data_IF_966969340233
#
_entry.id   IF_966969340233
#
_cell.length_a   1.000
_cell.length_b   1.000
_cell.length_c   1.000
_cell.angle_alpha   90.00
_cell.angle_beta   90.00
_cell.angle_gamma   90.00
#
_symmetry.space_group_name_H-M   'P 1'
#
loop_
_entity.id
_entity.type
_entity.pdbx_description
1 polymer ?
#
# COMPACT_ATOMS: atom_id res chain seq x y z
N UNK A 1 12.00 -36.86 42.42
CA UNK A 1 10.78 -35.88 41.43
C UNK A 1 10.19 -36.85 41.09
N UNK A 2 8.58 -36.58 41.21
CA UNK A 2 7.99 -37.40 40.31
C UNK A 2 7.67 -37.10 39.13
N UNK A 3 8.57 -37.56 38.38
CA UNK A 3 8.69 -37.62 36.75
C UNK A 3 7.29 -37.94 35.63
N UNK A 4 6.60 -38.96 36.63
CA UNK A 4 4.73 -39.12 35.83
C UNK A 4 4.24 -38.09 36.42
N UNK A 5 4.24 -37.35 37.71
CA UNK A 5 3.01 -36.17 37.89
C UNK A 5 3.57 -34.93 37.49
N UNK A 6 4.94 -34.53 36.54
CA UNK A 6 5.22 -33.49 36.02
C UNK A 6 4.84 -33.27 34.67
N UNK A 7 4.90 -34.55 34.05
CA UNK A 7 4.21 -35.16 32.62
C UNK A 7 2.62 -35.10 32.83
N UNK A 8 2.05 -35.20 33.23
CA UNK A 8 0.44 -35.17 34.21
C UNK A 8 0.61 -33.81 33.74
N UNK A 9 0.50 -32.72 35.05
CA UNK A 9 0.55 -31.39 34.50
C UNK A 9 0.76 -31.11 33.60
N UNK A 10 2.12 -31.49 32.62
CA UNK A 10 2.15 -30.91 31.21
C UNK A 10 1.24 -30.93 30.22
N UNK A 11 0.87 -32.02 30.18
CA UNK A 11 -0.35 -32.58 29.55
C UNK A 11 -1.31 -32.04 29.52
N UNK A 12 -2.06 -31.59 31.25
CA UNK A 12 -3.43 -31.43 31.14
C UNK A 12 -3.01 -29.30 30.81
N UNK A 13 -1.72 -28.91 31.37
CA UNK A 13 -1.80 -27.62 31.03
C UNK A 13 -1.44 -26.95 29.23
N UNK A 14 -1.10 -28.03 28.51
CA UNK A 14 -0.97 -27.85 26.86
C UNK A 14 -2.57 -28.31 26.60
N UNK A 15 -3.39 -29.05 27.21
CA UNK A 15 -4.52 -29.33 26.68
C UNK A 15 -5.35 -27.82 27.42
N UNK A 16 -5.15 -27.35 28.26
CA UNK A 16 -5.68 -26.17 28.20
C UNK A 16 -5.28 -25.03 27.68
N UNK A 17 -4.32 -24.88 27.21
CA UNK A 17 -4.02 -24.03 25.82
C UNK A 17 -4.41 -24.18 24.86
N UNK A 18 -4.79 -25.33 24.11
CA UNK A 18 -4.86 -25.81 23.05
C UNK A 18 -6.97 -25.39 23.24
N UNK A 19 -7.26 -25.97 24.16
CA UNK A 19 -8.71 -25.72 24.36
C UNK A 19 -8.94 -24.11 24.40
N UNK A 20 -8.08 -23.42 25.04
CA UNK A 20 -8.27 -21.94 24.69
C UNK A 20 -7.99 -21.36 23.44
N UNK A 21 -7.06 -22.01 22.87
CA UNK A 21 -6.40 -21.50 21.33
C UNK A 21 -7.80 -22.13 20.77
N UNK A 22 -8.84 -22.84 20.77
CA UNK A 22 -9.74 -23.19 20.05
C UNK A 22 -10.90 -22.41 20.35
N UNK A 23 -11.06 -21.90 21.17
CA UNK A 23 -11.96 -21.01 21.73
C UNK A 23 -11.76 -19.91 21.32
N UNK A 24 -10.42 -19.31 21.55
CA UNK A 24 -10.39 -17.88 21.02
C UNK A 24 -10.11 -18.09 18.97
N UNK A 25 -9.74 -19.22 18.67
CA UNK A 25 -10.28 -19.10 17.23
C UNK A 25 -11.76 -19.06 16.81
N UNK A 26 -12.35 -19.95 17.42
CA UNK A 26 -13.95 -20.26 17.63
C UNK A 26 -14.32 -18.66 17.46
N UNK A 27 -14.15 -17.81 18.57
CA UNK A 27 -14.81 -16.95 18.64
C UNK A 27 -14.11 -15.18 17.44
N UNK A 28 -13.04 -16.18 17.28
CA UNK A 28 -12.64 -15.00 16.07
C UNK A 28 -13.21 -15.52 14.74
N UNK A 29 -13.49 -16.24 14.71
CA UNK A 29 -14.49 -17.23 13.68
C UNK A 29 -16.08 -16.93 13.72
N UNK A 30 -16.43 -16.62 14.96
CA UNK A 30 -17.89 -16.11 15.37
C UNK A 30 -17.94 -14.72 15.41
N UNK A 31 -16.85 -13.89 15.39
CA UNK A 31 -17.20 -12.65 15.09
C UNK A 31 -16.82 -12.26 13.75
N UNK A 32 -16.60 -13.42 12.90
CA UNK A 32 -16.06 -13.35 11.17
C UNK A 32 -17.84 -14.08 10.87
N UNK A 33 -18.68 -14.72 11.68
CA UNK A 33 -19.98 -15.36 11.14
C UNK A 33 -20.74 -14.65 12.41
N UNK A 34 -21.09 -13.78 13.13
CA UNK A 34 -21.72 -13.17 13.63
C UNK A 34 -22.91 -11.91 12.85
N UNK A 35 -22.46 -12.07 11.57
CA UNK A 35 -22.96 -10.94 10.82
C UNK A 35 -23.75 -11.88 9.92
N UNK A 36 -24.03 -13.61 10.05
CA UNK A 36 -25.21 -14.55 9.55
C UNK A 36 -26.42 -13.74 10.57
N UNK A 37 -26.87 -12.69 10.87
CA UNK A 37 -28.13 -12.64 10.88
C UNK A 37 -28.53 -12.00 9.71
N UNK A 38 -29.71 -12.27 9.11
CA UNK A 38 -30.20 -11.62 7.88
C UNK A 38 -29.79 -10.15 8.08
N UNK A 39 -28.43 -10.11 8.03
CA UNK A 39 -28.15 -8.20 7.70
C UNK A 39 -28.59 -7.74 6.25
N UNK A 40 -28.85 -7.00 6.37
CA UNK A 40 -29.82 -6.16 4.92
C UNK A 40 -27.73 -6.31 4.42
N UNK A 41 -27.86 -6.05 3.04
CA UNK A 41 -26.99 -6.04 2.28
C UNK A 41 -25.94 -4.63 2.20
N UNK A 42 -24.38 -4.84 2.40
CA UNK A 42 -23.82 -3.54 2.70
C UNK A 42 -24.37 -2.69 1.49
N UNK A 43 -24.77 -2.81 0.37
CA UNK A 43 -25.35 -1.74 -0.64
C UNK A 43 -26.84 -1.20 -0.09
N UNK A 44 -27.57 -2.01 0.48
CA UNK A 44 -28.85 -1.24 0.70
C UNK A 44 -28.14 -0.52 1.78
N UNK A 45 -27.62 -1.25 3.07
CA UNK A 45 -27.49 -0.19 4.40
C UNK A 45 -26.53 1.30 3.94
N UNK A 46 -25.63 1.41 2.89
CA UNK A 46 -25.19 2.53 2.38
C UNK A 46 -26.06 3.06 1.88
N UNK A 47 -27.02 2.77 0.67
CA UNK A 47 -28.13 3.69 0.06
C UNK A 47 -29.05 4.05 1.69
N UNK A 48 -29.61 3.63 1.99
CA UNK A 48 -30.20 4.47 3.28
C UNK A 48 -29.54 4.96 4.57
N UNK A 49 -28.07 5.38 3.91
CA UNK A 49 -27.58 6.24 4.63
C UNK A 49 -27.10 7.34 3.76
N UNK A 50 -27.65 7.00 2.80
CA UNK A 50 -27.22 8.15 1.51
C UNK A 50 -25.83 8.36 1.56
N UNK A 51 -25.26 7.35 1.40
CA UNK A 51 -23.66 6.80 1.05
C UNK A 51 -23.86 6.53 -0.71
N UNK A 52 -23.71 7.64 -1.24
CA UNK A 52 -23.48 7.08 -2.93
C UNK A 52 -22.39 7.20 -3.65
N UNK A 53 -21.74 6.34 -4.58
CA UNK A 53 -20.80 5.59 -4.88
C UNK A 53 -21.31 5.19 -6.48
N UNK A 54 -20.46 5.27 -7.41
CA UNK A 54 -20.69 4.95 -8.50
C UNK A 54 -20.35 3.21 -8.73
N UNK A 55 -21.44 2.54 -9.05
CA UNK A 55 -21.59 1.24 -9.23
C UNK A 55 -21.00 0.66 -10.46
N UNK A 56 -20.29 1.47 -11.59
CA UNK A 56 -19.86 1.28 -12.67
C UNK A 56 -18.31 0.89 -12.67
N UNK A 57 -18.05 1.90 -11.41
CA UNK A 57 -16.78 1.83 -11.28
C UNK A 57 -15.52 0.99 -10.31
N UNK A 58 -17.25 0.42 -9.64
CA UNK A 58 -16.77 -0.93 -8.31
C UNK A 58 -16.08 -1.80 -9.18
N UNK A 59 -14.86 -2.33 -8.90
CA UNK A 59 -13.72 -3.49 -9.11
C UNK A 59 -15.43 -4.69 -8.71
N UNK A 60 -15.35 -6.29 -9.82
CA UNK A 60 -16.23 -7.01 -9.59
C UNK A 60 -16.35 -7.67 -8.91
N UNK A 61 -16.82 -8.44 -8.34
CA UNK A 61 -17.24 -9.92 -7.76
C UNK A 61 -15.75 -10.51 -7.33
N UNK A 62 -15.78 -11.21 -5.94
CA UNK A 62 -15.30 -12.68 -5.92
C UNK A 62 -13.64 -12.53 -6.59
N UNK A 63 -12.70 -10.99 -6.77
CA UNK A 63 -11.60 -11.36 -6.11
C UNK A 63 -10.97 -12.42 -5.16
N UNK A 64 -9.83 -12.76 -5.70
CA UNK A 64 -9.09 -13.00 -4.68
C UNK A 64 -7.36 -12.66 -4.51
N UNK A 65 -7.25 -12.12 -3.45
CA UNK A 65 -5.83 -11.45 -3.43
C UNK A 65 -4.96 -12.78 -1.72
N UNK A 66 -3.53 -12.00 -1.94
CA UNK A 66 -2.63 -12.73 -0.93
C UNK A 66 -1.84 -11.48 -0.19
N UNK A 67 -1.33 -12.00 0.87
CA UNK A 67 -0.18 -11.21 1.03
C UNK A 67 1.27 -11.10 0.17
N UNK A 68 2.20 -9.68 0.02
CA UNK A 68 3.27 -10.40 -0.50
C UNK A 68 4.19 -9.96 0.37
N UNK A 69 5.40 -10.44 -0.09
CA UNK A 69 6.23 -9.92 0.36
C UNK A 69 7.31 -9.52 -0.41
N UNK A 70 8.39 -8.14 0.30
CA UNK A 70 9.06 -8.10 -0.68
C UNK A 70 10.77 -7.24 0.21
N UNK A 71 11.31 -6.77 -0.59
CA UNK A 71 12.68 -6.22 -0.02
C UNK A 71 13.20 -5.15 -1.01
N UNK A 72 13.76 -4.29 -0.06
CA UNK A 72 14.38 -3.01 -0.31
C UNK A 72 15.18 -3.26 -1.28
N UNK A 73 15.28 -3.11 -2.61
CA UNK A 73 16.25 -2.90 -3.08
C UNK A 73 17.46 -2.39 -2.67
N UNK A 74 19.02 -2.99 -2.55
CA UNK A 74 19.99 -2.43 -2.34
C UNK A 74 20.85 -1.62 -3.96
N UNK A 75 21.03 -1.05 -3.82
CA UNK A 75 22.09 0.16 -4.99
C UNK A 75 23.25 -0.05 -4.35
N UNK A 76 23.82 -0.96 -5.56
CA UNK A 76 25.62 -1.21 -5.36
C UNK A 76 26.70 -0.30 -6.30
N UNK A 77 27.52 -0.02 -5.72
CA UNK A 77 28.04 0.75 -6.81
C UNK A 77 28.16 0.53 -7.44
N UNK A 78 29.02 -0.60 -8.11
CA UNK A 78 29.25 -1.45 -9.67
C UNK A 78 28.11 -1.46 -10.28
N UNK A 79 26.71 -1.61 -9.75
CA UNK A 79 25.47 -1.51 -10.77
C UNK A 79 25.03 -0.25 -10.98
N UNK A 80 25.38 0.91 -10.43
CA UNK A 80 24.97 2.43 -10.75
C UNK A 80 26.48 2.45 -11.68
N UNK A 81 28.04 2.44 -11.63
CA UNK A 81 28.64 2.91 -12.58
C UNK A 81 28.26 1.91 -13.51
N UNK A 82 27.28 1.21 -13.97
CA UNK A 82 26.94 0.60 -15.42
C UNK A 82 26.01 1.51 -15.85
N UNK A 83 25.25 1.34 -14.88
CA UNK A 83 23.71 2.53 -15.41
C UNK A 83 24.09 3.77 -15.59
N UNK A 84 25.08 4.25 -15.09
CA UNK A 84 25.66 5.56 -15.60
C UNK A 84 26.07 5.52 -17.08
N UNK A 85 26.66 4.84 -17.44
CA UNK A 85 26.93 4.74 -18.84
C UNK A 85 25.94 4.41 -20.01
N UNK A 86 24.68 4.38 -19.20
CA UNK A 86 23.21 3.89 -20.45
C UNK A 86 22.30 4.66 -19.86
N UNK A 87 21.51 3.79 -18.95
CA UNK A 87 19.89 4.36 -18.79
C UNK A 87 19.95 5.33 -18.11
N UNK A 88 21.25 5.76 -17.04
CA UNK A 88 21.58 6.79 -16.09
C UNK A 88 22.19 8.29 -16.35
N UNK A 89 22.43 8.14 -18.18
CA UNK A 89 23.50 8.67 -18.84
C UNK A 89 23.25 10.05 -18.79
N UNK A 90 23.73 11.28 -18.40
CA UNK A 90 23.62 12.59 -18.26
C UNK A 90 22.59 13.15 -16.68
N UNK A 91 23.32 11.82 -15.65
CA UNK A 91 22.77 12.31 -14.58
C UNK A 91 23.66 12.20 -12.94
N UNK A 92 23.96 12.72 -12.00
CA UNK A 92 25.11 12.77 -11.00
C UNK A 92 24.05 11.65 -9.94
N UNK A 93 24.87 10.33 -9.89
CA UNK A 93 24.00 9.27 -9.07
C UNK A 93 24.67 9.35 -7.70
N UNK A 94 24.31 9.66 -6.76
CA UNK A 94 24.28 9.32 -4.95
C UNK A 94 23.65 8.14 -4.54
N UNK A 95 24.30 7.14 -4.19
CA UNK A 95 23.55 6.47 -3.36
C UNK A 95 23.62 6.42 -1.31
N UNK A 96 22.74 6.51 -0.77
CA UNK A 96 22.23 6.84 0.68
C UNK A 96 21.59 5.46 1.62
N UNK A 97 22.13 5.08 2.35
CA UNK A 97 21.93 3.97 3.29
C UNK A 97 21.10 3.03 2.57
N UNK A 98 22.35 2.61 1.34
CA UNK A 98 22.52 1.43 0.37
C UNK A 98 20.71 1.53 -0.99
N UNK A 99 19.65 2.20 -0.01
CA UNK A 99 18.74 1.88 -1.02
C UNK A 99 17.68 3.22 -1.47
N UNK A 100 18.40 4.48 -0.92
CA UNK A 100 17.75 5.97 -1.66
C UNK A 100 18.91 5.75 -2.83
N UNK A 101 18.76 6.21 -3.99
CA UNK A 101 19.20 6.28 -4.88
C UNK A 101 18.53 7.87 -5.31
N UNK A 102 19.62 9.08 -5.03
CA UNK A 102 19.68 10.64 -5.82
C UNK A 102 19.85 10.64 -6.62
N UNK A 103 19.24 11.07 -7.88
CA UNK A 103 19.65 11.37 -9.48
C UNK A 103 19.92 12.86 -9.60
N UNK A 104 20.53 13.47 -9.60
CA UNK A 104 20.77 15.12 -9.76
C UNK A 104 20.74 15.44 -11.85
N UNK A 105 20.02 16.21 -12.07
CA UNK A 105 20.42 16.00 -13.54
C UNK A 105 20.89 17.17 -14.24
N UNK A 106 21.87 16.64 -15.28
CA UNK A 106 22.77 17.86 -15.67
C UNK A 106 22.09 18.90 -16.46
N UNK A 107 20.35 18.34 -17.14
CA UNK A 107 20.13 19.21 -18.06
C UNK A 107 17.86 19.11 -16.80
N UNK A 108 18.31 20.12 -16.80
CA UNK A 108 16.74 20.52 -15.75
C UNK A 108 15.84 20.57 -17.14
N UNK A 109 14.41 19.26 -16.65
CA UNK A 109 13.51 19.08 -17.40
C UNK A 109 12.39 20.60 -17.00
N UNK A 110 11.64 21.03 -18.19
CA UNK A 110 10.91 21.93 -17.84
C UNK A 110 9.74 21.53 -18.10
N UNK A 111 8.81 21.19 -17.24
CA UNK A 111 7.19 21.39 -16.79
C UNK A 111 6.22 22.78 -17.02
N UNK A 112 5.50 22.12 -17.72
CA UNK A 112 4.62 23.36 -17.40
C UNK A 112 3.27 23.66 -16.03
N UNK A 113 2.86 24.68 -16.11
CA UNK A 113 2.07 25.37 -15.06
C UNK A 113 1.11 24.67 -14.34
N UNK A 114 0.60 23.89 -15.49
CA UNK A 114 -0.36 22.76 -15.22
C UNK A 114 0.32 21.65 -15.28
N UNK A 115 0.89 20.86 -14.64
CA UNK A 115 1.71 19.63 -14.66
C UNK A 115 0.64 18.16 -15.16
N UNK A 116 0.82 18.00 -16.55
CA UNK A 116 0.75 16.66 -17.13
C UNK A 116 1.36 15.57 -16.84
N UNK A 117 1.03 14.37 -15.89
CA UNK A 117 2.06 13.09 -15.72
C UNK A 117 2.57 12.60 -16.82
N UNK A 118 1.73 12.84 -18.14
CA UNK A 118 2.14 12.13 -19.57
C UNK A 118 3.39 12.87 -19.57
N UNK A 119 3.62 13.82 -19.51
CA UNK A 119 5.15 14.86 -19.84
C UNK A 119 6.11 14.25 -19.67
N UNK A 120 6.32 13.49 -17.90
CA UNK A 120 7.41 12.79 -17.55
C UNK A 120 7.75 11.32 -18.64
N UNK A 121 6.43 10.94 -18.93
CA UNK A 121 6.78 9.53 -19.64
C UNK A 121 7.84 8.96 -20.24
N UNK A 122 8.27 9.44 -21.44
CA UNK A 122 9.41 9.32 -21.76
C UNK A 122 10.92 9.45 -20.74
N UNK A 123 10.79 10.19 -20.08
CA UNK A 123 11.78 10.09 -19.23
C UNK A 123 11.88 8.70 -18.16
N UNK A 124 10.67 8.76 -17.58
CA UNK A 124 10.39 7.88 -16.83
C UNK A 124 10.97 6.32 -17.55
N UNK A 125 10.53 6.25 -18.63
CA UNK A 125 10.91 5.09 -19.49
C UNK A 125 11.91 5.04 -19.83
N UNK A 126 13.07 6.16 -20.23
CA UNK A 126 14.54 6.17 -20.70
C UNK A 126 15.45 6.60 -19.72
N UNK A 127 15.03 7.31 -18.96
CA UNK A 127 16.46 7.59 -17.87
C UNK A 127 16.07 7.67 -16.42
N UNK A 128 15.13 6.93 -15.54
CA UNK A 128 14.45 6.15 -14.37
C UNK A 128 14.92 4.89 -14.21
N UNK A 129 15.35 3.85 -13.42
CA UNK A 129 15.69 2.89 -13.35
C UNK A 129 13.87 2.17 -13.30
N UNK A 130 13.53 1.40 -13.96
CA UNK A 130 12.30 0.74 -13.55
C UNK A 130 11.06 1.77 -13.53
N UNK A 131 11.98 2.85 -14.42
CA UNK A 131 10.20 4.17 -13.92
C UNK A 131 9.20 3.83 -14.79
N UNK A 132 8.94 2.48 -15.70
CA UNK A 132 7.97 1.97 -15.92
C UNK A 132 6.74 1.61 -14.99
N UNK A 133 7.43 1.34 -13.73
CA UNK A 133 6.65 0.44 -12.89
C UNK A 133 6.06 1.74 -11.84
N UNK A 134 6.47 2.83 -11.78
CA UNK A 134 6.03 3.84 -11.11
C UNK A 134 4.23 4.91 -11.74
N UNK A 135 3.60 4.90 -10.67
CA UNK A 135 2.37 6.01 -11.36
C UNK A 135 2.28 6.60 -10.23
N UNK A 136 1.77 8.09 -11.26
CA UNK A 136 1.93 9.56 -10.52
C UNK A 136 0.53 9.59 -9.33
N UNK A 137 1.12 9.96 -8.58
CA UNK A 137 0.26 9.88 -7.45
C UNK A 137 -0.03 11.74 -7.17
N UNK A 138 0.84 12.92 -7.21
CA UNK A 138 0.24 14.13 -6.63
C UNK A 138 1.79 14.87 -7.07
N UNK A 139 1.23 15.89 -7.49
CA UNK A 139 2.12 17.30 -7.37
C UNK A 139 1.76 18.13 -6.30
N UNK A 140 2.73 18.09 -5.24
CA UNK A 140 2.26 19.04 -4.32
C UNK A 140 3.55 20.33 -4.41
N UNK A 141 2.84 21.24 -3.84
CA UNK A 141 4.47 22.72 -4.11
C UNK A 141 5.82 22.07 -4.77
N UNK A 142 6.66 21.92 -4.60
CA UNK A 142 8.03 21.62 -5.15
C UNK A 142 8.35 20.02 -5.27
N UNK A 143 7.40 19.19 -4.89
CA UNK A 143 7.51 17.76 -5.49
C UNK A 143 6.82 17.36 -6.58
N UNK A 144 6.86 16.06 -6.99
CA UNK A 144 5.82 15.13 -7.71
C UNK A 144 6.27 13.83 -7.44
N UNK A 145 4.95 13.39 -6.97
CA UNK A 145 5.54 12.00 -6.04
C UNK A 145 4.85 11.13 -7.04
N UNK A 146 5.18 9.96 -7.12
CA UNK A 146 4.71 8.43 -7.98
C UNK A 146 5.39 6.85 -6.32
N UNK A 147 3.98 6.24 -6.82
CA UNK A 147 4.41 4.93 -6.01
C UNK A 147 4.52 4.31 -7.22
N UNK A 148 5.53 3.22 -6.33
CA UNK A 148 5.19 1.87 -7.33
C UNK A 148 4.54 0.84 -7.55
N UNK A 149 4.21 0.46 -8.65
CA UNK A 149 2.90 -0.70 -8.90
C UNK A 149 3.52 -2.16 -9.11
N UNK A 150 3.09 -3.48 -8.26
CA UNK A 150 3.14 -4.43 -9.04
C UNK A 150 1.91 -4.95 -9.46
N UNK A 151 2.50 -5.87 -10.72
CA UNK A 151 0.83 -6.55 -11.24
C UNK A 151 -0.47 -5.55 -11.48
N UNK A 152 0.12 -4.66 -11.98
CA UNK A 152 -0.95 -3.34 -11.78
C UNK A 152 -2.11 -2.54 -10.47
N UNK A 153 -1.40 -3.11 -9.48
CA UNK A 153 -1.61 -2.74 -8.30
C UNK A 153 -0.95 -1.60 -7.55
N UNK A 154 -0.89 -0.32 -7.04
CA UNK A 154 -0.20 0.20 -6.72
C UNK A 154 0.06 -0.12 -5.00
N UNK A 155 1.40 0.14 -4.23
CA UNK A 155 2.30 -0.09 -3.86
C UNK A 155 1.87 1.06 -2.53
N UNK A 156 0.90 1.46 -1.95
CA UNK A 156 0.40 2.60 -1.14
C UNK A 156 1.19 3.14 0.20
N UNK A 157 1.58 4.33 -0.70
CA UNK A 157 2.49 5.26 1.39
C UNK A 157 3.40 4.39 1.68
N UNK A 158 4.00 3.82 0.60
CA UNK A 158 5.55 2.83 1.09
C UNK A 158 6.69 4.36 0.86
N UNK A 159 7.83 4.11 1.75
CA UNK A 159 8.85 5.36 1.53
C UNK A 159 9.60 4.50 0.63
N UNK A 160 9.72 2.98 0.79
CA UNK A 160 11.05 2.36 -0.17
C UNK A 160 10.16 1.89 -0.97
N UNK A 161 8.77 2.25 -1.90
CA UNK A 161 8.58 1.85 -3.18
C UNK A 161 8.00 3.35 -3.20
N UNK A 162 8.79 4.46 -3.36
CA UNK A 162 8.81 5.84 -4.08
C UNK A 162 9.38 6.42 -4.75
N UNK A 163 8.96 7.43 -6.01
CA UNK A 163 9.98 8.15 -6.63
C UNK A 163 9.40 9.21 -6.24
N UNK A 164 10.40 10.90 -6.15
CA UNK A 164 10.31 12.01 -6.31
C UNK A 164 10.79 12.56 -6.66
N UNK A 165 10.24 13.10 -7.84
CA UNK A 165 11.02 14.57 -8.38
C UNK A 165 11.00 16.06 -7.67
N UNK A 166 12.06 16.70 -7.43
CA UNK A 166 11.97 17.97 -6.80
C UNK A 166 12.16 19.20 -8.13
N UNK A 167 11.26 20.07 -8.02
CA UNK A 167 11.08 21.03 -9.02
C UNK A 167 12.03 22.33 -8.50
N UNK A 168 12.33 23.12 -9.16
CA UNK A 168 13.19 24.12 -8.63
C UNK A 168 11.72 25.90 -8.87
N UNK A 169 12.25 26.76 -8.39
CA UNK A 169 11.45 28.09 -8.90
C UNK A 169 11.47 28.26 -9.96
N UNK A 170 12.10 28.12 -11.25
CA UNK A 170 11.55 28.30 -12.34
C UNK A 170 10.88 27.06 -13.24
N UNK A 171 10.22 26.29 -12.18
CA UNK A 171 9.41 24.95 -12.95
C UNK A 171 10.27 23.82 -13.58
N UNK A 172 11.22 23.62 -12.86
CA UNK A 172 12.07 23.02 -13.56
C UNK A 172 12.34 22.12 -12.79
N UNK A 173 12.51 20.32 -13.33
CA UNK A 173 13.07 19.18 -12.35
C UNK A 173 14.50 19.14 -12.55
N UNK A 174 15.12 18.89 -11.57
CA UNK A 174 16.67 19.22 -11.21
C UNK A 174 16.71 17.66 -10.25
N UNK A 175 16.28 17.18 -9.98
CA UNK A 175 16.90 16.01 -8.86
C UNK A 175 15.21 15.11 -8.86
N UNK A 176 15.75 13.97 -8.55
CA UNK A 176 14.51 13.06 -8.43
C UNK A 176 15.31 12.20 -7.10
N UNK A 177 14.55 11.69 -6.39
CA UNK A 177 14.95 10.53 -5.21
C UNK A 177 14.46 9.51 -5.47
N UNK A 178 14.64 8.41 -5.33
CA UNK A 178 13.88 6.77 -5.80
C UNK A 178 14.21 6.00 -4.82
N UNK A 179 13.62 4.99 -4.35
CA UNK A 179 13.20 3.55 -3.42
C UNK A 179 12.58 2.71 -3.97
N UNK A 180 12.91 1.51 -4.31
CA UNK A 180 12.38 0.29 -5.11
C UNK A 180 12.38 -1.42 -4.20
N UNK A 181 11.20 -1.65 -4.15
CA UNK A 181 10.81 -2.63 -3.63
C UNK A 181 10.85 -3.72 -4.93
N UNK A 182 12.44 -5.13 -4.65
CA UNK A 182 12.70 -6.10 -5.42
C UNK A 182 11.87 -6.99 -4.67
N UNK A 183 12.07 -8.57 -5.15
CA UNK A 183 12.03 -10.15 -5.26
C UNK A 183 10.37 -9.88 -4.77
N UNK A 184 9.37 -9.18 -4.51
CA UNK A 184 8.32 -9.36 -4.59
C UNK A 184 7.91 -10.74 -5.19
N UNK A 185 7.18 -11.21 -3.95
CA UNK A 185 6.69 -12.91 -4.10
C UNK A 185 5.26 -12.88 -3.00
N UNK A 186 4.24 -13.68 -3.65
CA UNK A 186 3.35 -14.27 -3.04
C UNK A 186 3.48 -14.88 -2.04
N UNK A 187 2.58 -14.74 -0.87
CA UNK A 187 2.76 -15.35 0.04
C UNK A 187 1.43 -15.58 0.73
N UNK A 188 1.52 -16.94 1.61
CA UNK A 188 0.30 -17.70 1.62
C UNK A 188 -0.65 -18.29 0.68
N UNK A 189 -1.84 -18.38 0.90
CA UNK A 189 -2.70 -18.65 -0.70
C UNK A 189 -3.92 -17.91 -0.71
N UNK A 190 -3.90 -17.65 -1.97
CA UNK A 190 -4.86 -16.42 -2.26
C UNK A 190 -6.26 -16.65 -1.50
N UNK A 191 -6.95 -15.77 -0.71
CA UNK A 191 -8.04 -15.88 0.08
C UNK A 191 -9.29 -14.97 -0.86
N UNK A 192 -10.51 -15.20 -0.50
CA UNK A 192 -11.80 -14.39 -0.82
C UNK A 192 -11.23 -12.51 -0.50
N UNK A 193 -11.11 -11.33 -1.11
CA UNK A 193 -11.04 -10.33 -0.27
C UNK A 193 -12.22 -9.61 -0.26
N UNK A 194 -12.41 -8.73 0.90
CA UNK A 194 -14.03 -8.08 0.86
C UNK A 194 -13.98 -7.49 -0.20
N UNK A 195 -15.53 -7.06 -0.02
CA UNK A 195 -15.92 -6.35 -1.73
C UNK A 195 -15.87 -4.62 -1.59
N UNK A 196 -15.76 -3.91 -2.45
CA UNK A 196 -15.57 -2.57 -2.31
C UNK A 196 -17.31 -1.71 -1.02
N UNK A 197 -18.48 -2.42 -1.31
CA UNK A 197 -19.65 -2.18 -0.52
C UNK A 197 -19.34 -2.28 0.91
N UNK A 198 -18.40 -3.85 1.29
CA UNK A 198 -18.34 -3.87 2.84
C UNK A 198 -17.05 -2.86 3.35
N UNK A 199 -16.14 -2.95 2.77
CA UNK A 199 -14.38 -1.63 3.25
C UNK A 199 -15.51 -0.39 3.00
N UNK A 200 -16.13 0.12 2.08
CA UNK A 200 -17.25 1.62 2.02
C UNK A 200 -17.49 1.21 3.70
N UNK A 201 -18.97 0.75 3.70
CA UNK A 201 -19.19 0.45 5.06
C UNK A 201 -18.63 -0.09 6.31
N UNK A 202 -17.46 0.00 6.39
CA UNK A 202 -16.37 -0.32 7.39
C UNK A 202 -16.08 1.28 7.95
N UNK A 203 -15.53 1.65 6.46
CA UNK A 203 -15.09 3.53 7.07
C UNK A 203 -16.41 4.17 7.43
N UNK A 204 -17.84 3.79 7.20
CA UNK A 204 -18.65 4.22 8.30
C UNK A 204 -18.77 4.17 9.45
N UNK A 205 -18.78 2.50 9.46
CA UNK A 205 -19.39 2.01 10.93
C UNK A 205 -17.91 2.46 11.79
N UNK A 206 -16.67 2.61 11.36
CA UNK A 206 -15.43 3.28 12.52
C UNK A 206 -15.57 4.53 12.20
N UNK A 207 -16.30 5.27 11.82
CA UNK A 207 -16.72 6.73 11.67
C UNK A 207 -15.78 7.82 11.27
N UNK A 208 -15.19 6.67 10.33
CA UNK A 208 -14.00 7.64 9.42
C UNK A 208 -14.75 8.58 7.98
N UNK A 209 -16.44 7.37 7.60
CA UNK A 209 -17.06 8.83 6.75
C UNK A 209 -18.40 9.28 7.29
N UNK A 210 -18.94 10.31 7.12
CA UNK A 210 -20.58 10.22 7.40
C UNK A 210 -21.22 9.91 6.82
N UNK A 211 -22.96 9.99 7.02
CA UNK A 211 -23.79 9.84 6.04
C UNK A 211 -24.16 11.05 5.73
N UNK A 212 -24.47 10.55 3.97
CA UNK A 212 -24.47 11.49 2.97
C UNK A 212 -23.20 11.49 2.06
N UNK A 213 -21.77 11.28 2.41
CA UNK A 213 -20.74 11.07 1.75
C UNK A 213 -20.35 10.58 0.30
N UNK A 214 -19.85 10.98 -0.16
CA UNK A 214 -19.77 10.53 -1.98
C UNK A 214 -18.54 10.05 -1.77
N UNK A 215 -18.55 8.77 -2.24
CA UNK A 215 -17.36 8.13 -2.70
C UNK A 215 -17.10 8.03 -4.12
N UNK A 216 -16.00 8.69 -4.70
CA UNK A 216 -15.54 8.79 -5.86
C UNK A 216 -14.48 8.32 -6.87
N UNK A 217 -13.88 6.94 -6.28
CA UNK A 217 -13.15 6.29 -6.76
C UNK A 217 -12.71 4.77 -5.81
N UNK A 218 -12.51 4.02 -5.99
CA UNK A 218 -11.80 2.75 -5.03
C UNK A 218 -11.21 1.80 -5.97
N UNK A 219 -9.77 1.32 -5.27
CA UNK A 219 -9.06 0.44 -6.15
C UNK A 219 -8.25 0.04 -5.32
N UNK A 220 -7.94 -1.03 -5.91
CA UNK A 220 -7.07 -2.47 -5.24
C UNK A 220 -5.90 -2.04 -5.14
N UNK A 221 -5.01 -2.18 -4.23
CA UNK A 221 -2.85 -1.73 -4.36
C UNK A 221 -3.02 -2.77 -3.12
N UNK A 222 -1.93 -2.46 -2.61
CA UNK A 222 -1.25 -3.04 -1.07
C UNK A 222 -0.48 -2.01 -0.45
N UNK A 223 -1.05 -2.26 0.99
CA UNK A 223 0.00 -1.09 1.97
C UNK A 223 0.98 -2.28 2.51
N UNK A 224 1.94 -1.81 3.05
CA UNK A 224 2.45 -2.16 4.56
C UNK A 224 2.23 -2.40 5.68
N UNK A 225 2.03 -3.19 6.19
CA UNK A 225 1.81 -4.25 7.55
C UNK A 225 3.00 -4.69 8.44
N UNK A 226 3.96 -4.68 7.72
CA UNK A 226 5.43 -4.78 8.36
C UNK A 226 6.32 -4.13 7.90
N UNK A 227 7.40 -3.86 8.25
CA UNK A 227 8.50 -3.34 7.03
C UNK A 227 9.61 -3.70 8.51
N UNK A 228 10.32 -4.48 8.54
CA UNK A 228 11.84 -5.50 8.23
C UNK A 228 12.56 -5.48 7.72
N UNK A 229 13.64 -6.61 7.51
CA UNK A 229 14.44 -6.58 6.47
C UNK A 229 13.26 -7.43 5.12
N UNK A 230 12.95 -7.57 5.25
CA UNK A 230 11.82 -8.16 4.57
C UNK A 230 10.16 -7.31 4.81
N UNK A 231 9.83 -6.34 3.93
CA UNK A 231 8.08 -6.42 4.20
C UNK A 231 6.72 -7.25 3.83
N UNK A 232 6.26 -7.16 4.57
CA UNK A 232 4.63 -7.91 4.71
C UNK A 232 3.42 -6.81 3.80
N UNK A 233 3.36 -7.19 2.92
CA UNK A 233 2.26 -5.93 2.30
C UNK A 233 0.72 -6.83 1.46
N UNK A 234 -0.41 -6.22 2.74
CA UNK A 234 -1.34 -6.76 2.75
C UNK A 234 -2.22 -6.19 1.52
N UNK A 235 -2.97 -6.87 0.49
CA UNK A 235 -4.06 -6.46 -0.24
C UNK A 235 -4.61 -5.15 0.70
N UNK A 236 -4.99 -3.85 -0.03
CA UNK A 236 -5.96 -2.87 0.68
C UNK A 236 -6.40 -1.69 -0.38
N UNK A 237 -7.96 -2.22 -0.03
CA UNK A 237 -8.74 -1.01 -0.78
C UNK A 237 -7.99 0.63 -0.58
N UNK A 238 -8.05 1.37 -1.63
CA UNK A 238 -8.02 2.99 -1.46
C UNK A 238 -9.43 3.30 -1.54
N UNK A 239 -9.91 3.75 -1.17
CA UNK A 239 -11.29 4.62 -0.79
C UNK A 239 -11.45 5.57 -1.01
N UNK A 240 -11.64 6.90 -2.10
CA UNK A 240 -11.71 8.46 -1.91
C UNK A 240 -12.67 9.05 -2.06
N UNK A 241 -13.23 9.06 -0.75
CA UNK A 241 -14.35 10.15 -0.46
C UNK A 241 -14.39 11.32 -0.09
N UNK A 242 -15.20 12.17 -0.93
CA UNK A 242 -14.93 13.86 -0.70
C UNK A 242 -13.94 13.93 -0.85
N UNK A 243 -12.27 13.72 -2.21
CA UNK A 243 -11.36 14.54 -2.51
C UNK A 243 -10.27 13.42 -1.20
N UNK A 244 -10.98 13.03 0.07
CA UNK A 244 -10.07 12.09 0.73
C UNK A 244 -9.70 10.80 0.28
N UNK A 245 -8.47 10.38 0.82
CA UNK A 245 -8.35 8.39 0.75
C UNK A 245 -8.00 8.15 2.01
N UNK A 246 -8.74 6.91 1.68
CA UNK A 246 -9.07 6.12 2.81
C UNK A 246 -8.55 4.62 2.37
N UNK A 247 -7.80 3.79 3.47
CA UNK A 247 -7.14 2.67 3.40
C UNK A 247 -8.05 1.76 4.10
N UNK A 248 -8.29 0.29 3.57
CA UNK A 248 -8.72 -0.84 4.23
C UNK A 248 -8.53 -2.01 3.93
N UNK A 249 -7.70 -2.80 4.78
CA UNK A 249 -7.16 -4.25 4.81
C UNK A 249 -8.06 -4.76 3.96
N UNK A 250 -8.29 -5.14 2.42
CA UNK A 250 -9.19 -6.31 2.12
C UNK A 250 -9.46 -7.63 2.25
N UNK A 251 -8.26 -8.33 3.56
CA UNK A 251 -8.47 -9.58 4.25
C UNK A 251 -9.28 -9.01 5.43
N UNK A 252 -9.23 -8.48 6.32
CA UNK A 252 -9.66 -8.26 7.91
C UNK A 252 -10.63 -7.26 8.03
N UNK A 253 -10.51 -6.16 7.15
CA UNK A 253 -11.64 -4.80 7.21
C UNK A 253 -11.26 -3.55 7.76
N UNK A 254 -9.39 -4.00 8.39
CA UNK A 254 -9.46 -3.14 9.14
C UNK A 254 -8.99 -1.80 8.26
N UNK A 255 -9.62 -0.27 8.88
CA UNK A 255 -9.07 0.52 8.39
C UNK A 255 -7.75 1.36 9.37
N UNK A 256 -6.88 1.27 7.74
CA UNK A 256 -5.73 1.93 8.20
C UNK A 256 -5.37 2.73 8.28
N UNK A 257 -4.91 3.73 9.68
CA UNK A 257 -4.68 4.85 9.52
C UNK A 257 -3.28 5.20 9.45
N UNK A 258 -2.73 5.86 8.35
CA UNK A 258 -1.55 6.15 8.00
C UNK A 258 -0.75 7.42 8.94
N UNK A 259 0.78 6.93 9.65
CA UNK A 259 1.30 7.57 10.73
C UNK A 259 1.33 8.90 10.07
N UNK A 260 0.70 10.25 10.52
CA UNK A 260 1.04 11.51 10.01
C UNK A 260 2.67 11.86 9.91
N UNK A 261 2.85 12.13 9.13
CA UNK A 261 4.73 12.42 8.56
C UNK A 261 4.74 13.80 9.80
N UNK A 262 4.12 14.32 10.57
CA UNK A 262 4.45 14.81 11.74
C UNK A 262 5.02 14.58 12.66
N UNK A 263 5.28 13.19 13.11
CA UNK A 263 6.67 12.77 14.14
C UNK A 263 7.53 12.11 13.64
N UNK A 264 8.33 12.77 13.14
CA UNK A 264 9.81 12.53 13.23
C UNK A 264 10.72 13.71 12.61
N UNK A 265 10.52 14.58 14.07
CA UNK A 265 11.49 15.08 14.00
C UNK A 265 11.88 14.65 15.51
N UNK A 266 12.96 13.46 15.20
CA UNK A 266 14.03 13.46 16.78
C UNK A 266 15.41 13.17 15.95
#
# INVERSE_FOLDING_TARGET
>A
MDWSKIKTIFIIAFLLLDVYLIYEYVKIKEYQRADDLPTEPPTHTLSRLGIDYDKEKLPVNNVKDQYLSAKSKKFTDDEIKKLEKGLLSGQEITVRDSIYLQAVLEKPISIDKEFDPDDLTDFLLNSVLNGAEYRFLEKKGNTIKYYQQHAGKTLYRNPKAELTFNVNEENKIVSYNQTYLENIKEMDKEEVIMQPPDAILNLFKNNFIESGSYVSHIELGYYTQLDTSAQLLAPTWKVTVNEEDFYVNALDGQVIQPETEEMKVE
#
